data_IF_404955403074
#
_entry.id   IF_404955403074
#
_cell.length_a   1.000
_cell.length_b   1.000
_cell.length_c   1.000
_cell.angle_alpha   90.00
_cell.angle_beta   90.00
_cell.angle_gamma   90.00
#
_symmetry.space_group_name_H-M   'P 1'
#
loop_
_entity.id
_entity.type
_entity.pdbx_description
1 polymer ?
#
# COMPACT_ATOMS: atom_id res chain seq x y z
N UNK A 1 -31.53 -14.18 2.77
CA UNK A 1 -31.24 -13.78 1.65
C UNK A 1 -29.48 -13.56 1.52
N UNK A 2 -28.81 -14.50 1.11
CA UNK A 2 -27.65 -14.24 1.33
C UNK A 2 -26.81 -13.39 0.09
N UNK A 3 -25.92 -12.55 1.05
CA UNK A 3 -25.40 -11.48 0.15
C UNK A 3 -24.13 -12.11 -1.02
N UNK A 4 -24.45 -12.31 -2.28
CA UNK A 4 -23.56 -13.08 -2.91
C UNK A 4 -22.27 -11.72 -2.99
N UNK A 5 -21.45 -11.56 -2.67
CA UNK A 5 -19.53 -11.08 -2.64
C UNK A 5 -18.85 -11.89 -3.70
N UNK A 6 -19.09 -11.76 -4.53
CA UNK A 6 -18.41 -12.13 -5.81
C UNK A 6 -17.38 -10.69 -6.66
N UNK A 7 -15.34 -11.08 -6.67
CA UNK A 7 -14.61 -9.83 -7.13
C UNK A 7 -14.12 -11.15 -8.26
N UNK A 8 -13.91 -10.25 -9.30
CA UNK A 8 -13.60 -10.44 -10.53
C UNK A 8 -13.76 -9.38 -11.72
N UNK A 9 -12.67 -9.62 -12.77
CA UNK A 9 -12.39 -9.21 -14.10
C UNK A 9 -14.15 -8.91 -15.03
N UNK A 10 -14.64 -8.18 -15.24
CA UNK A 10 -15.21 -8.13 -16.65
C UNK A 10 -14.93 -8.58 -17.71
N UNK A 11 -15.13 -9.70 -18.03
CA UNK A 11 -14.89 -10.25 -19.77
C UNK A 11 -16.13 -9.81 -21.01
N UNK A 12 -17.04 -10.03 -20.35
CA UNK A 12 -18.21 -9.86 -21.47
C UNK A 12 -19.09 -8.78 -20.99
N UNK A 13 -20.07 -7.65 -21.73
CA UNK A 13 -21.03 -7.24 -21.19
C UNK A 13 -21.98 -7.70 -22.69
N UNK A 14 -23.01 -8.50 -22.08
CA UNK A 14 -24.18 -8.44 -23.23
C UNK A 14 -25.11 -7.94 -22.90
N UNK A 15 -26.49 -7.70 -23.87
CA UNK A 15 -27.93 -6.80 -23.46
C UNK A 15 -28.44 -7.42 -22.17
N UNK A 16 -28.40 -8.67 -21.76
CA UNK A 16 -29.25 -9.31 -20.98
C UNK A 16 -28.25 -9.73 -19.31
N UNK A 17 -26.94 -10.03 -19.98
CA UNK A 17 -25.79 -10.13 -18.63
C UNK A 17 -24.65 -9.80 -19.05
N UNK A 18 -23.88 -10.06 -18.35
CA UNK A 18 -22.71 -9.44 -17.82
C UNK A 18 -21.68 -10.76 -17.21
N UNK A 19 -20.61 -11.20 -17.93
CA UNK A 19 -19.98 -12.46 -16.94
C UNK A 19 -18.48 -11.85 -16.66
N UNK A 20 -18.49 -12.03 -15.67
CA UNK A 20 -16.95 -11.68 -14.60
C UNK A 20 -16.08 -13.35 -14.71
N UNK A 21 -15.04 -13.49 -14.51
CA UNK A 21 -14.08 -14.07 -14.30
C UNK A 21 -13.81 -13.87 -12.72
N UNK A 22 -13.99 -15.09 -11.83
CA UNK A 22 -14.10 -14.45 -10.36
C UNK A 22 -12.11 -14.54 -10.58
N UNK A 23 -12.29 -13.49 -9.51
CA UNK A 23 -10.48 -13.30 -8.63
C UNK A 23 -11.02 -13.35 -7.24
N UNK A 24 -10.12 -14.30 -6.87
CA UNK A 24 -10.01 -14.61 -5.09
C UNK A 24 -8.46 -14.13 -4.55
N UNK A 25 -8.90 -13.12 -3.66
CA UNK A 25 -7.47 -12.76 -2.82
C UNK A 25 -6.02 -12.66 -4.10
N UNK A 26 -6.77 -12.24 -5.15
CA UNK A 26 -5.94 -11.55 -6.26
C UNK A 26 -5.02 -12.49 -7.43
N UNK A 27 -5.98 -13.72 -7.47
CA UNK A 27 -5.54 -15.31 -8.26
C UNK A 27 -7.19 -15.34 -8.93
N UNK A 28 -6.96 -16.06 -10.26
CA UNK A 28 -8.12 -16.09 -10.90
C UNK A 28 -8.70 -17.68 -10.66
N UNK A 29 -9.48 -17.71 -10.03
CA UNK A 29 -9.77 -19.00 -9.85
C UNK A 29 -10.61 -20.20 -10.88
N UNK A 30 -10.95 -19.32 -12.20
CA UNK A 30 -11.61 -20.01 -13.36
C UNK A 30 -12.50 -20.16 -13.43
N UNK A 31 -13.54 -19.65 -12.59
CA UNK A 31 -14.93 -19.92 -12.75
C UNK A 31 -15.37 -18.23 -13.26
N UNK A 32 -16.21 -18.85 -13.78
CA UNK A 32 -17.08 -17.70 -14.93
C UNK A 32 -18.37 -17.47 -14.23
N UNK A 33 -18.59 -16.45 -13.90
CA UNK A 33 -19.89 -15.91 -12.90
C UNK A 33 -20.80 -15.11 -13.81
N UNK A 34 -21.93 -15.63 -14.80
CA UNK A 34 -23.16 -14.74 -14.86
C UNK A 34 -23.82 -14.00 -13.94
N UNK A 35 -23.91 -12.73 -14.29
CA UNK A 35 -24.68 -12.04 -13.75
C UNK A 35 -26.06 -11.38 -14.47
N UNK A 36 -27.29 -11.43 -14.26
CA UNK A 36 -28.26 -10.73 -15.09
C UNK A 36 -27.86 -9.13 -14.94
N UNK A 37 -28.24 -8.04 -15.97
CA UNK A 37 -27.56 -6.50 -15.69
C UNK A 37 -28.69 -6.01 -14.67
N UNK A 38 -29.92 -6.56 -14.62
CA UNK A 38 -30.97 -6.34 -13.90
C UNK A 38 -30.39 -5.90 -12.06
N UNK A 39 -29.64 -6.95 -11.97
CA UNK A 39 -29.25 -7.46 -10.39
C UNK A 39 -27.90 -6.27 -10.72
N UNK A 40 -26.98 -5.90 -11.77
CA UNK A 40 -26.53 -4.52 -11.29
C UNK A 40 -26.64 -3.36 -10.74
N UNK A 41 -28.36 -3.25 -11.70
CA UNK A 41 -29.05 -2.30 -11.46
C UNK A 41 -29.56 -1.48 -10.33
N UNK A 42 -29.97 -2.91 -9.44
CA UNK A 42 -30.55 -3.16 -7.79
C UNK A 42 -29.86 -3.43 -6.73
N UNK A 43 -28.32 -3.98 -7.02
CA UNK A 43 -27.26 -4.68 -6.12
C UNK A 43 -26.58 -2.68 -6.10
N UNK A 44 -25.35 -3.27 -4.74
CA UNK A 44 -24.89 -2.22 -4.08
C UNK A 44 -23.65 -2.84 -4.43
N UNK A 45 -22.93 -2.61 -6.09
CA UNK A 45 -21.97 -2.97 -6.86
C UNK A 45 -20.72 -1.65 -6.68
N UNK A 46 -19.85 -2.34 -5.85
CA UNK A 46 -18.52 -1.34 -5.98
C UNK A 46 -17.76 -1.76 -7.39
N UNK A 47 -18.13 -0.59 -8.73
CA UNK A 47 -17.59 -0.71 -9.65
C UNK A 47 -16.09 -0.14 -9.65
N UNK A 48 -14.35 -1.16 -9.75
CA UNK A 48 -13.57 -0.78 -9.61
C UNK A 48 -13.33 -0.18 -10.79
N UNK A 49 -13.34 0.79 -11.14
CA UNK A 49 -12.69 0.63 -12.78
C UNK A 49 -11.23 1.56 -12.59
N UNK A 50 -10.03 0.45 -13.17
CA UNK A 50 -8.99 0.67 -12.77
C UNK A 50 -8.27 0.99 -13.80
N UNK A 51 -8.88 1.55 -14.99
CA UNK A 51 -8.46 1.75 -16.92
C UNK A 51 -8.81 3.74 -16.29
N UNK A 52 -10.00 3.64 -15.73
CA UNK A 52 -10.57 5.15 -15.20
C UNK A 52 -10.30 6.18 -14.56
N UNK A 53 -9.45 5.58 -13.68
CA UNK A 53 -8.87 6.17 -12.16
C UNK A 53 -7.60 7.30 -12.78
N UNK A 54 -7.34 7.71 -12.30
CA UNK A 54 -5.87 8.37 -12.60
C UNK A 54 -4.55 7.44 -12.40
N UNK A 55 -3.92 7.43 -12.72
CA UNK A 55 -2.84 6.08 -12.82
C UNK A 55 -2.20 5.82 -12.10
N UNK A 56 -2.29 7.03 -10.81
CA UNK A 56 -1.85 7.31 -9.69
C UNK A 56 -2.51 6.74 -8.70
N UNK A 57 -2.55 5.97 -7.54
CA UNK A 57 -2.67 5.19 -6.34
C UNK A 57 -2.50 5.96 -5.09
N UNK A 58 -3.00 6.24 -4.26
CA UNK A 58 -2.31 5.91 -2.88
C UNK A 58 -2.11 4.91 -2.49
N UNK A 59 -0.66 4.85 -1.68
CA UNK A 59 -0.21 3.38 -1.42
C UNK A 59 0.62 3.97 0.01
N UNK A 60 0.44 2.81 0.84
CA UNK A 60 0.97 3.18 2.24
C UNK A 60 1.65 2.27 2.76
N UNK A 61 3.12 2.62 3.39
CA UNK A 61 3.67 1.49 3.80
C UNK A 61 4.07 1.74 5.56
N UNK A 62 3.79 0.95 6.45
CA UNK A 62 4.31 1.13 7.98
C UNK A 62 5.40 0.25 8.27
N UNK A 63 5.38 0.58 9.15
CA UNK A 63 7.09 0.10 10.34
C UNK A 63 6.51 0.23 11.48
N UNK A 64 6.77 -0.66 12.71
CA UNK A 64 7.23 -0.58 13.91
C UNK A 64 8.53 -0.50 14.27
N UNK A 65 8.19 0.70 15.29
CA UNK A 65 9.57 1.63 15.80
C UNK A 65 9.23 2.01 17.38
N UNK A 66 10.24 1.47 17.73
CA UNK A 66 10.32 1.52 19.70
C UNK A 66 10.29 3.07 20.11
N UNK A 67 9.64 3.23 20.83
CA UNK A 67 9.41 4.93 21.71
C UNK A 67 10.80 6.09 21.58
N UNK A 68 12.46 4.91 21.67
CA UNK A 68 12.88 5.84 22.25
C UNK A 68 13.58 6.73 20.97
N UNK A 69 13.13 6.57 19.85
CA UNK A 69 13.70 6.93 18.67
C UNK A 69 13.30 8.63 18.53
N UNK A 70 13.96 9.72 18.28
CA UNK A 70 13.50 10.69 17.94
C UNK A 70 12.71 10.77 16.33
N UNK A 71 11.04 10.75 16.66
CA UNK A 71 10.30 11.36 16.15
C UNK A 71 10.67 12.18 14.78
N UNK A 72 10.99 13.14 15.06
CA UNK A 72 11.23 14.59 14.18
C UNK A 72 12.29 13.92 12.77
N UNK A 73 13.42 13.15 13.35
CA UNK A 73 15.02 12.90 12.59
C UNK A 73 14.58 11.90 12.11
N UNK A 74 13.68 10.37 12.53
CA UNK A 74 12.90 9.62 11.85
C UNK A 74 11.63 9.80 10.35
N UNK A 75 11.07 10.98 10.96
CA UNK A 75 10.00 12.11 9.66
C UNK A 75 11.12 12.64 8.75
N UNK A 76 11.73 13.26 9.15
CA UNK A 76 12.77 13.92 8.04
C UNK A 76 13.72 12.84 7.09
N UNK A 77 13.88 11.82 7.72
CA UNK A 77 14.50 10.70 7.05
C UNK A 77 13.91 9.85 6.08
N UNK A 78 12.44 9.49 6.38
CA UNK A 78 11.56 8.43 5.78
C UNK A 78 11.06 9.97 4.11
N UNK A 79 10.95 11.53 5.09
CA UNK A 79 10.39 12.43 4.00
C UNK A 79 11.84 12.48 2.68
N UNK A 80 13.30 12.13 2.83
CA UNK A 80 13.88 12.56 2.15
C UNK A 80 14.33 11.17 1.57
N UNK A 81 14.28 9.84 1.57
CA UNK A 81 14.49 8.65 1.29
C UNK A 81 13.10 8.66 0.19
N UNK A 82 11.61 9.04 0.72
CA UNK A 82 10.88 9.17 -0.34
C UNK A 82 11.05 10.08 -1.49
N UNK A 83 11.21 11.06 -1.01
CA UNK A 83 11.63 12.52 -2.55
C UNK A 83 12.91 11.40 -3.01
N UNK A 84 14.16 10.67 -2.73
CA UNK A 84 14.44 10.30 -3.54
C UNK A 84 14.05 9.37 -4.48
N UNK A 85 13.48 8.16 -3.82
CA UNK A 85 12.71 7.33 -4.88
C UNK A 85 11.86 8.12 -5.90
N UNK A 86 10.96 8.70 -5.80
CA UNK A 86 9.86 9.28 -6.15
C UNK A 86 10.26 9.90 -7.42
N UNK A 87 11.57 11.03 -6.82
CA UNK A 87 12.22 12.29 -8.30
C UNK A 87 12.85 11.19 -9.65
N UNK A 88 12.95 10.35 -9.61
CA UNK A 88 13.52 8.85 -10.48
C UNK A 88 12.10 8.59 -11.51
N UNK A 89 10.87 8.80 -10.69
CA UNK A 89 10.13 7.91 -11.61
C UNK A 89 9.31 9.47 -12.77
N UNK A 90 9.25 10.95 -12.41
CA UNK A 90 8.63 11.85 -13.19
C UNK A 90 7.45 12.26 -12.97
N UNK A 91 6.94 13.03 -11.79
CA UNK A 91 5.77 13.70 -11.79
C UNK A 91 5.75 14.28 -10.94
N UNK A 92 5.87 16.08 -10.72
CA UNK A 92 5.86 16.92 -9.66
C UNK A 92 4.60 16.64 -8.81
N UNK A 93 3.46 16.33 -9.85
CA UNK A 93 2.28 16.06 -8.78
C UNK A 93 2.63 14.33 -7.61
N UNK A 94 3.14 13.66 -7.56
CA UNK A 94 3.64 12.15 -7.09
C UNK A 94 3.99 13.28 -5.55
N UNK A 95 4.82 13.95 -5.37
CA UNK A 95 5.41 14.75 -4.05
C UNK A 95 4.72 15.59 -3.50
N UNK A 96 3.36 16.08 -4.07
CA UNK A 96 2.56 17.04 -3.19
C UNK A 96 1.79 16.11 -2.23
N UNK A 97 1.14 15.13 -2.45
CA UNK A 97 0.53 13.91 -1.27
C UNK A 97 1.54 13.48 -0.59
N UNK A 98 2.56 13.03 -0.32
CA UNK A 98 3.74 12.76 0.80
C UNK A 98 3.73 12.73 1.95
N UNK A 99 2.72 11.79 2.87
CA UNK A 99 2.78 12.53 4.24
C UNK A 99 3.02 11.16 4.64
N UNK A 100 3.97 11.39 5.94
CA UNK A 100 4.58 11.00 7.46
C UNK A 100 3.83 10.87 8.58
N UNK A 101 3.00 9.99 9.03
CA UNK A 101 2.40 9.57 10.18
C UNK A 101 3.02 8.86 11.00
N UNK A 102 2.55 8.75 12.34
CA UNK A 102 2.54 8.55 13.15
C UNK A 102 1.25 7.87 14.42
N UNK A 103 1.45 6.46 14.41
CA UNK A 103 0.29 6.29 15.79
C UNK A 103 0.73 5.38 16.79
N UNK A 104 0.12 5.43 17.66
CA UNK A 104 0.56 4.42 18.82
C UNK A 104 -0.03 2.86 18.40
N UNK A 105 1.30 1.86 18.71
CA UNK A 105 0.68 1.05 18.77
C UNK A 105 0.73 0.03 19.95
N UNK A 106 0.26 -1.75 20.15
CA UNK A 106 -0.01 -1.66 21.60
C UNK A 106 1.61 -1.80 21.63
N UNK A 107 1.78 -2.45 22.86
CA UNK A 107 2.88 -2.37 23.78
C UNK A 107 4.33 -1.51 23.26
N UNK A 108 3.97 -0.84 23.37
CA UNK A 108 5.26 0.75 24.06
C UNK A 108 5.54 1.05 22.32
N UNK A 109 4.83 0.11 21.28
CA UNK A 109 5.48 0.40 19.82
C UNK A 109 4.71 1.48 19.52
N UNK A 110 5.73 2.34 18.05
CA UNK A 110 5.01 3.18 17.45
C UNK A 110 4.78 2.75 16.18
N UNK A 111 3.31 3.23 14.87
CA UNK A 111 3.67 2.97 13.81
C UNK A 111 3.96 4.25 12.91
N UNK A 112 5.14 3.70 12.12
CA UNK A 112 5.31 4.89 11.28
C UNK A 112 4.76 4.60 10.26
N UNK A 113 4.25 5.51 9.55
CA UNK A 113 3.26 5.30 8.20
C UNK A 113 4.15 6.32 7.27
N UNK A 114 4.57 5.67 5.63
CA UNK A 114 4.51 7.07 4.98
C UNK A 114 3.89 6.25 3.67
N UNK A 115 3.17 7.67 3.61
CA UNK A 115 1.38 7.53 2.12
C UNK A 115 1.95 8.39 1.06
N UNK A 116 2.58 7.82 0.38
CA UNK A 116 2.55 8.23 -0.90
C UNK A 116 1.80 8.14 -2.58
N UNK A 117 2.24 8.54 -3.15
CA UNK A 117 1.08 8.15 -4.83
C UNK A 117 2.07 8.04 -6.03
N UNK A 118 1.74 6.90 -6.01
CA UNK A 118 2.20 6.14 -7.02
C UNK A 118 1.48 5.39 -8.26
N UNK A 119 1.95 5.33 -9.34
CA UNK A 119 1.47 4.46 -10.81
C UNK A 119 1.09 3.41 -10.35
N UNK A 120 -0.19 2.26 -10.74
CA UNK A 120 -0.33 1.14 -10.24
C UNK A 120 0.66 0.13 -11.23
N UNK A 121 1.40 0.28 -12.09
CA UNK A 121 2.46 -0.63 -12.55
C UNK A 121 3.37 -0.45 -11.89
N UNK A 122 3.74 0.51 -11.57
CA UNK A 122 5.22 0.90 -10.46
C UNK A 122 5.02 0.60 -8.65
N UNK A 123 3.77 0.39 -8.26
CA UNK A 123 3.46 0.25 -7.07
C UNK A 123 4.26 -0.58 -6.22
N UNK A 124 4.22 -1.77 -6.82
CA UNK A 124 5.12 -3.34 -6.30
C UNK A 124 6.73 -2.79 -6.35
N UNK A 125 7.33 -2.26 -7.08
CA UNK A 125 8.99 -1.71 -7.82
C UNK A 125 8.80 -0.73 -6.87
N UNK A 126 8.07 0.20 -6.71
CA UNK A 126 8.70 0.99 -5.63
C UNK A 126 8.49 1.13 -4.04
N UNK A 127 7.07 0.29 -3.72
CA UNK A 127 7.17 -0.09 -2.57
C UNK A 127 8.59 -1.30 -1.68
N UNK A 128 8.87 -2.40 -2.76
CA UNK A 128 10.06 -2.56 -2.40
C UNK A 128 11.20 -1.87 -2.27
N UNK A 129 11.66 -1.11 -3.38
CA UNK A 129 12.73 0.00 -3.07
C UNK A 129 12.76 0.80 -2.21
N UNK A 130 11.60 1.46 -1.33
CA UNK A 130 11.18 1.94 -0.29
C UNK A 130 11.27 1.38 0.82
N UNK A 131 11.01 0.40 1.43
CA UNK A 131 11.18 -0.57 2.20
C UNK A 131 12.42 -0.70 2.56
N UNK A 132 13.37 -1.43 1.33
CA UNK A 132 14.70 -1.42 1.47
C UNK A 132 15.12 -0.11 1.91
N UNK A 133 15.28 0.88 1.03
CA UNK A 133 16.00 2.13 1.32
C UNK A 133 16.13 2.41 2.66
N UNK A 134 14.91 3.03 3.34
CA UNK A 134 14.30 3.28 4.37
C UNK A 134 14.89 2.16 5.77
N UNK A 135 14.82 1.02 5.64
CA UNK A 135 15.83 -0.39 6.19
C UNK A 135 17.37 0.11 6.41
N UNK A 136 17.84 0.17 5.13
CA UNK A 136 18.93 0.74 4.91
C UNK A 136 19.68 2.09 5.59
N UNK A 137 18.52 2.78 5.43
CA UNK A 137 18.95 4.55 6.33
C UNK A 137 18.52 4.24 7.81
N UNK A 138 18.04 3.33 8.22
CA UNK A 138 17.76 2.76 9.71
C UNK A 138 19.25 2.76 10.56
N UNK A 139 19.25 1.25 9.37
CA UNK A 139 20.45 0.35 9.66
C UNK A 139 22.03 1.30 9.52
N UNK A 140 22.13 2.10 8.74
CA UNK A 140 23.28 2.93 8.94
C UNK A 140 23.53 3.81 10.01
N UNK A 141 22.54 4.11 10.25
CA UNK A 141 22.58 4.95 12.12
C UNK A 141 23.19 4.27 12.88
N UNK A 142 24.64 5.06 13.48
CA UNK A 142 25.34 4.08 14.23
C UNK A 142 24.37 3.49 15.82
N UNK A 143 24.52 2.53 15.69
CA UNK A 143 24.26 2.00 17.25
C UNK A 143 24.58 3.09 18.33
N UNK A 144 23.68 3.19 18.90
CA UNK A 144 23.83 3.88 20.23
C UNK A 144 25.50 3.47 20.80
N UNK A 145 26.42 4.51 21.14
CA UNK A 145 27.48 3.93 21.95
C UNK A 145 26.41 3.81 23.53
N UNK A 146 26.39 2.87 24.07
CA UNK A 146 26.69 2.66 25.19
C UNK A 146 26.61 1.25 25.81
N UNK A 147 27.58 0.46 25.66
CA UNK A 147 27.83 -0.17 27.29
C UNK A 147 26.70 -1.81 27.38
N UNK A 148 25.85 -1.63 26.61
CA UNK A 148 24.46 -3.27 26.84
C UNK A 148 24.13 -3.59 25.30
N UNK A 149 24.45 -5.42 25.89
CA UNK A 149 24.03 -6.23 25.05
C UNK A 149 22.45 -6.07 24.82
N UNK A 150 21.93 -5.67 23.98
CA UNK A 150 20.11 -6.05 24.12
C UNK A 150 20.64 -6.52 22.61
N UNK A 151 20.35 -8.25 22.64
CA UNK A 151 19.62 -8.75 21.01
C UNK A 151 18.58 -8.37 21.04
N UNK A 152 18.85 -7.13 20.00
CA UNK A 152 17.72 -6.16 18.81
C UNK A 152 17.86 -6.99 17.84
N UNK A 153 17.11 -7.67 17.88
CA UNK A 153 16.99 -8.07 16.65
C UNK A 153 15.72 -7.74 16.20
N UNK A 154 16.23 -6.92 15.13
CA UNK A 154 14.86 -6.37 14.56
C UNK A 154 13.99 -6.94 13.66
N UNK A 155 13.03 -7.41 14.71
CA UNK A 155 11.76 -8.60 14.11
C UNK A 155 10.95 -7.14 13.01
N UNK A 156 11.05 -6.87 11.81
CA UNK A 156 9.89 -6.02 10.84
C UNK A 156 8.92 -7.36 10.74
N UNK A 157 7.93 -7.04 11.63
CA UNK A 157 6.68 -7.80 10.94
C UNK A 157 5.98 -7.63 9.89
#
# INVERSE_FOLDING_TARGET
VGSITAEGDVTEVEYIFTRLREVVEGAYTGRLITIPNSAFMSGSISVRNIALSPPCIRDEITFTIAYENDLQYLKKIMMKVAEDVLKVGSDVKLLENLEVFFEPAEGGWIAAGLRYLVDLKSRMKVKSELTGKILEAFNKEPKPKDGEKSEVSWIIR
#
